data_IF_456325827113
#
_entry.id   IF_456325827113
#
_cell.length_a   1.000
_cell.length_b   1.000
_cell.length_c   1.000
_cell.angle_alpha   90.00
_cell.angle_beta   90.00
_cell.angle_gamma   90.00
#
_symmetry.space_group_name_H-M   'P 1'
#
loop_
_entity.id
_entity.type
_entity.pdbx_description
1 polymer ?
#
# COMPACT_ATOMS: atom_id res chain seq x y z
N UNK A 1 17.52 -14.95 4.66
CA UNK A 1 16.67 -15.06 6.04
C UNK A 1 16.96 -14.00 7.25
N UNK A 2 17.38 -13.16 6.59
CA UNK A 2 17.22 -11.82 7.45
C UNK A 2 15.97 -10.59 7.40
N UNK A 3 15.21 -11.18 6.52
CA UNK A 3 13.45 -10.43 6.58
C UNK A 3 12.78 -10.62 7.48
N UNK A 4 12.87 -12.26 7.23
CA UNK A 4 11.82 -12.98 8.39
C UNK A 4 11.90 -12.71 9.49
N UNK A 5 12.97 -12.45 10.01
CA UNK A 5 13.07 -11.32 11.60
C UNK A 5 12.22 -9.72 11.69
N UNK A 6 12.55 -9.31 10.54
CA UNK A 6 12.31 -7.39 10.35
C UNK A 6 10.81 -7.55 10.55
N UNK A 7 10.14 -8.42 9.83
CA UNK A 7 8.48 -8.61 9.66
C UNK A 7 8.06 -9.31 11.19
N UNK A 8 8.92 -10.03 11.95
CA UNK A 8 8.63 -11.01 13.07
C UNK A 8 8.57 -9.87 14.48
N UNK A 9 9.59 -8.96 13.98
CA UNK A 9 9.69 -7.84 15.39
C UNK A 9 8.63 -6.58 15.20
N UNK A 10 7.80 -6.51 14.07
CA UNK A 10 6.83 -5.50 13.54
C UNK A 10 5.57 -5.94 14.33
N UNK A 11 5.45 -7.45 14.01
CA UNK A 11 3.82 -7.71 14.49
C UNK A 11 4.64 -7.93 15.92
N UNK A 12 5.44 -8.09 16.61
CA UNK A 12 5.59 -8.69 18.40
C UNK A 12 5.49 -6.82 18.89
N UNK A 13 5.70 -5.87 17.83
CA UNK A 13 5.61 -3.96 18.95
C UNK A 13 4.40 -3.93 18.55
N UNK A 14 3.73 -4.37 17.57
CA UNK A 14 2.11 -4.13 17.79
C UNK A 14 1.26 -4.78 19.13
N UNK A 15 1.75 -6.03 19.48
CA UNK A 15 1.32 -6.70 20.62
C UNK A 15 1.82 -5.96 22.05
N UNK A 16 2.62 -5.55 21.94
CA UNK A 16 3.39 -4.83 23.41
C UNK A 16 2.77 -3.60 23.63
N UNK A 17 1.79 -3.17 22.65
CA UNK A 17 1.04 -1.65 22.88
C UNK A 17 -0.32 -2.04 23.49
N UNK A 18 -0.58 -2.97 23.66
CA UNK A 18 -1.90 -3.00 24.14
C UNK A 18 -2.54 -2.87 25.41
N UNK A 19 -1.47 -2.39 26.32
CA UNK A 19 -1.63 -1.90 27.77
C UNK A 19 -2.27 -0.20 28.04
N UNK A 20 -2.38 0.30 26.68
CA UNK A 20 -2.91 1.95 27.09
C UNK A 20 -3.70 2.43 26.02
N UNK A 21 -4.79 1.36 25.32
CA UNK A 21 -5.92 1.30 24.67
C UNK A 21 -6.93 1.45 25.42
N UNK A 22 -7.77 2.27 25.97
CA UNK A 22 -8.75 2.33 26.69
C UNK A 22 -10.05 1.72 25.73
N UNK A 23 -10.60 0.76 25.77
CA UNK A 23 -11.49 -0.27 25.18
C UNK A 23 -12.33 0.73 24.38
N UNK A 24 -12.17 1.76 23.28
CA UNK A 24 -13.25 2.27 22.45
C UNK A 24 -13.76 1.06 21.47
N UNK A 25 -14.77 0.54 21.51
CA UNK A 25 -15.42 -0.09 19.92
C UNK A 25 -15.25 0.67 19.00
N UNK A 26 -13.59 0.79 18.74
CA UNK A 26 -13.29 1.13 16.45
C UNK A 26 -14.09 0.26 16.49
N UNK A 27 -15.00 0.93 14.96
CA UNK A 27 -16.09 0.08 14.45
C UNK A 27 -15.40 -0.49 13.17
N UNK A 28 -16.45 -2.07 13.14
CA UNK A 28 -15.89 -2.83 12.24
C UNK A 28 -16.86 -2.41 11.50
N UNK A 29 -16.49 -2.84 10.13
CA UNK A 29 -17.47 -3.28 9.12
C UNK A 29 -16.35 -2.39 7.64
N UNK A 30 -17.09 -2.34 6.51
CA UNK A 30 -16.85 -2.36 5.16
C UNK A 30 -16.27 -0.85 5.03
N UNK A 31 -15.34 -0.62 4.60
CA UNK A 31 -14.72 1.05 4.11
C UNK A 31 -13.81 1.03 2.95
N UNK A 32 -13.85 1.91 1.99
CA UNK A 32 -12.87 1.71 0.83
C UNK A 32 -12.52 3.61 0.85
N UNK A 33 -12.27 3.51 0.12
CA UNK A 33 -11.23 4.85 -0.54
C UNK A 33 -10.81 4.86 -1.53
N UNK A 34 -10.53 6.08 -2.18
CA UNK A 34 -9.57 6.74 -3.56
C UNK A 34 -8.53 7.75 -3.53
N UNK A 35 -7.46 7.61 -4.06
CA UNK A 35 -6.57 8.14 -3.69
C UNK A 35 -5.40 8.11 -5.16
N UNK A 36 -4.45 8.82 -4.50
CA UNK A 36 -3.10 9.28 -5.59
C UNK A 36 -1.63 8.74 -4.82
N UNK A 37 -1.21 7.68 -5.47
CA UNK A 37 -0.07 6.98 -5.42
C UNK A 37 0.92 7.53 -6.10
N UNK A 38 2.53 7.80 -4.99
CA UNK A 38 3.43 7.68 -5.65
C UNK A 38 4.11 6.62 -5.73
N UNK A 39 4.67 5.61 -7.04
CA UNK A 39 6.14 4.83 -6.67
C UNK A 39 7.33 5.24 -7.36
N UNK A 40 8.46 5.59 -6.24
CA UNK A 40 9.86 5.23 -6.20
C UNK A 40 10.62 3.76 -6.48
N UNK A 41 10.76 3.73 -7.77
CA UNK A 41 11.49 2.44 -8.05
C UNK A 41 13.41 2.74 -7.83
N UNK A 42 13.84 1.74 -6.78
CA UNK A 42 15.32 1.92 -6.43
C UNK A 42 16.63 1.50 -7.49
N UNK A 43 15.70 1.09 -8.55
CA UNK A 43 16.74 0.83 -9.99
C UNK A 43 16.68 1.35 -10.91
N UNK A 44 15.77 2.11 -11.29
CA UNK A 44 15.80 2.96 -12.26
C UNK A 44 15.35 4.37 -12.28
N UNK A 45 15.54 4.61 -10.92
CA UNK A 45 14.78 6.33 -10.26
C UNK A 45 13.75 6.69 -11.04
N UNK A 46 12.91 5.45 -11.29
CA UNK A 46 11.50 6.21 -12.03
C UNK A 46 10.52 6.58 -10.72
N UNK A 47 9.96 7.53 -11.24
CA UNK A 47 9.31 7.88 -10.23
C UNK A 47 7.37 8.04 -11.04
N UNK A 48 6.70 7.13 -10.84
CA UNK A 48 5.61 6.57 -11.23
C UNK A 48 3.93 7.14 -10.18
N UNK A 49 3.28 7.55 -11.05
CA UNK A 49 1.98 8.58 -10.25
C UNK A 49 0.73 7.53 -10.70
N UNK A 50 -0.26 6.77 -9.74
CA UNK A 50 -1.37 6.18 -10.32
C UNK A 50 -2.49 6.85 -9.50
N UNK A 51 -3.40 6.95 -10.12
CA UNK A 51 -4.83 6.90 -9.24
C UNK A 51 -5.20 5.14 -8.25
N UNK A 52 -5.02 5.01 -7.41
CA UNK A 52 -5.11 4.07 -6.35
C UNK A 52 -7.02 4.03 -5.64
N UNK A 53 -8.00 3.10 -5.91
CA UNK A 53 -9.12 2.66 -5.31
C UNK A 53 -8.58 1.00 -4.23
N UNK A 54 -9.14 1.11 -3.40
CA UNK A 54 -9.10 0.53 -1.98
C UNK A 54 -10.49 -0.08 -1.67
N UNK A 55 -11.08 -1.13 -1.31
CA UNK A 55 -11.89 -1.67 -0.63
C UNK A 55 -11.52 -2.66 0.80
N UNK A 56 -11.79 -2.32 1.66
CA UNK A 56 -11.61 -3.35 3.18
C UNK A 56 -12.57 -3.91 4.26
N UNK A 57 -12.32 -4.53 4.64
CA UNK A 57 -13.54 -5.16 5.79
C UNK A 57 -12.58 -5.45 7.06
N UNK A 58 -12.78 -4.46 7.68
CA UNK A 58 -12.18 -4.45 9.54
C UNK A 58 -13.56 -5.46 10.26
N UNK A 59 -12.91 -6.68 10.40
CA UNK A 59 -14.02 -7.75 11.03
C UNK A 59 -13.76 -8.27 12.49
N UNK A 60 -12.62 -7.48 13.20
CA UNK A 60 -12.20 -7.06 14.50
C UNK A 60 -11.24 -5.48 14.56
N UNK A 61 -11.65 -5.14 16.02
CA UNK A 61 -11.27 -3.80 16.12
C UNK A 61 -9.87 -3.63 15.45
N UNK A 62 -8.84 -4.71 15.51
CA UNK A 62 -7.83 -4.45 15.66
C UNK A 62 -6.98 -4.95 14.09
N UNK A 63 -8.03 -5.67 13.35
CA UNK A 63 -7.78 -6.29 12.41
C UNK A 63 -8.48 -6.76 11.10
N UNK A 64 -8.58 -6.50 9.73
CA UNK A 64 -9.05 -6.41 8.65
C UNK A 64 -8.44 -6.92 7.38
N UNK A 65 -9.16 -6.80 6.30
CA UNK A 65 -8.43 -7.10 5.29
C UNK A 65 -8.97 -6.00 4.12
N UNK A 66 -7.57 -5.72 3.17
CA UNK A 66 -7.79 -5.05 2.15
C UNK A 66 -7.62 -5.14 0.36
N UNK A 67 -8.30 -5.23 -0.13
CA UNK A 67 -7.66 -5.68 -1.83
C UNK A 67 -7.60 -3.98 -2.47
N UNK A 68 -6.79 -3.98 -2.91
CA UNK A 68 -5.98 -2.65 -3.66
C UNK A 68 -5.61 -2.99 -5.34
N UNK A 69 -6.56 -2.09 -6.00
CA UNK A 69 -6.64 -1.61 -7.26
C UNK A 69 -5.47 -0.28 -7.41
N UNK A 70 -4.58 -0.28 -8.38
CA UNK A 70 -4.00 1.11 -8.96
C UNK A 70 -3.93 0.99 -10.42
N UNK A 71 -4.23 2.60 -11.16
CA UNK A 71 -3.82 2.25 -12.59
C UNK A 71 -2.73 4.00 -12.72
N UNK A 72 -2.26 2.90 -13.38
CA UNK A 72 -0.81 4.68 -13.60
C UNK A 72 -1.52 5.51 -14.56
N UNK A 73 -1.23 6.82 -13.92
CA UNK A 73 -1.69 8.61 -14.79
C UNK A 73 -0.47 8.74 -15.15
N UNK A 74 0.84 8.87 -15.00
CA UNK A 74 2.07 9.44 -15.28
C UNK A 74 3.21 8.41 -15.72
N UNK A 75 3.83 8.79 -16.85
CA UNK A 75 4.84 8.23 -17.35
C UNK A 75 5.84 8.57 -16.67
N UNK A 76 7.21 7.97 -16.91
CA UNK A 76 8.68 8.66 -16.64
C UNK A 76 9.38 7.74 -17.86
N UNK A 77 9.93 8.92 -18.11
CA UNK A 77 11.25 8.49 -19.06
C UNK A 77 13.00 8.38 -18.96
N UNK A 78 13.23 7.20 -18.71
CA UNK A 78 14.77 6.90 -18.35
C UNK A 78 15.73 6.71 -19.53
N UNK A 79 16.05 7.86 -20.00
CA UNK A 79 17.01 7.59 -20.79
C UNK A 79 16.05 7.64 -22.42
N UNK A 80 16.64 6.44 -23.26
CA UNK A 80 15.83 6.68 -24.60
C UNK A 80 14.63 5.55 -24.28
N UNK A 81 13.80 5.37 -23.06
CA UNK A 81 12.72 4.53 -22.71
C UNK A 81 11.27 5.39 -22.24
N UNK A 82 10.67 5.09 -22.09
CA UNK A 82 9.51 5.58 -21.70
C UNK A 82 9.00 3.82 -20.77
N UNK A 83 9.18 4.03 -19.37
CA UNK A 83 8.19 3.42 -18.38
C UNK A 83 6.90 3.74 -17.72
N UNK A 84 5.76 2.67 -18.13
CA UNK A 84 4.46 3.57 -17.65
C UNK A 84 4.05 2.10 -16.62
N UNK A 85 3.65 2.11 -15.62
CA UNK A 85 2.88 1.24 -15.22
C UNK A 85 1.32 1.26 -15.31
N UNK A 86 0.78 0.20 -15.37
CA UNK A 86 -0.56 0.03 -16.64
C UNK A 86 -1.29 0.09 -14.98
N UNK A 87 -1.39 -1.11 -14.52
CA UNK A 87 -1.91 -1.65 -13.20
C UNK A 87 -1.29 -2.32 -12.58
N UNK A 88 -1.89 -2.26 -11.08
CA UNK A 88 -1.12 -2.87 -10.35
C UNK A 88 -2.15 -3.52 -9.37
N UNK A 89 -2.31 -4.92 -8.54
CA UNK A 89 -3.14 -5.70 -7.82
C UNK A 89 -3.14 -6.05 -6.78
N UNK A 90 -3.63 -5.49 -5.43
CA UNK A 90 -3.14 -6.16 -4.28
C UNK A 90 -3.56 -6.61 -3.19
N UNK A 91 -3.33 -7.77 -2.84
CA UNK A 91 -4.16 -7.75 -1.15
C UNK A 91 -3.30 -8.09 0.03
N UNK A 92 -4.32 -7.57 1.21
CA UNK A 92 -3.47 -6.94 2.46
C UNK A 92 -4.21 -7.76 3.76
N UNK A 93 -3.12 -8.37 4.64
CA UNK A 93 -3.50 -8.38 5.80
C UNK A 93 -3.36 -7.08 6.36
N UNK A 94 -4.52 -6.19 7.39
CA UNK A 94 -3.95 -4.68 7.64
C UNK A 94 -4.16 -5.20 9.42
N UNK A 95 -3.44 -4.68 10.22
CA UNK A 95 -3.51 -4.19 11.69
C UNK A 95 -3.57 -3.15 11.72
N UNK A 96 -4.83 -2.76 12.87
CA UNK A 96 -5.40 -1.58 13.17
C UNK A 96 -4.69 -0.95 14.88
N UNK A 97 -4.20 -0.10 14.69
CA UNK A 97 -4.19 0.53 16.39
C UNK A 97 -4.70 1.85 16.24
N UNK A 98 -6.03 1.79 16.84
CA UNK A 98 -7.10 3.03 17.62
C UNK A 98 -5.46 4.18 18.76
N UNK A 99 -5.51 5.05 17.95
CA UNK A 99 -4.93 6.20 18.81
C UNK A 99 -5.96 7.00 19.50
N UNK A 100 -7.22 7.20 18.80
CA UNK A 100 -8.39 8.48 18.80
C UNK A 100 -9.63 7.59 18.52
N UNK A 101 -10.88 8.09 19.20
CA UNK A 101 -12.16 8.16 18.86
C UNK A 101 -12.04 7.62 16.89
N UNK A 102 -10.93 8.28 16.44
CA UNK A 102 -10.90 8.89 14.66
C UNK A 102 -10.07 8.64 14.29
N UNK A 103 -9.25 8.21 15.06
CA UNK A 103 -7.40 8.27 14.87
C UNK A 103 -6.97 6.87 14.52
N UNK A 104 -6.64 5.74 13.84
CA UNK A 104 -6.17 4.73 13.88
C UNK A 104 -4.89 5.10 12.81
N UNK A 105 -3.57 3.84 13.81
CA UNK A 105 -2.37 3.81 12.84
C UNK A 105 -2.47 2.39 12.25
N UNK A 106 -1.88 2.06 11.20
CA UNK A 106 -2.09 0.93 10.58
C UNK A 106 -0.56 0.12 10.05
N UNK A 107 -0.47 -0.81 10.68
CA UNK A 107 0.20 -1.66 9.50
C UNK A 107 -0.41 -2.69 8.42
N UNK A 108 0.28 -2.66 7.24
CA UNK A 108 -0.29 -3.89 6.31
C UNK A 108 0.70 -4.67 5.74
N UNK A 109 0.60 -5.96 5.47
CA UNK A 109 1.57 -7.06 5.07
C UNK A 109 0.40 -7.76 3.70
N UNK A 110 1.03 -7.59 2.34
CA UNK A 110 0.34 -8.19 1.61
C UNK A 110 0.89 -8.75 0.22
N UNK A 111 0.81 -9.03 -0.47
CA UNK A 111 0.95 -9.35 -1.80
C UNK A 111 0.51 -9.03 -3.25
N UNK A 112 1.10 -8.40 -4.14
CA UNK A 112 0.44 -8.24 -5.17
C UNK A 112 1.17 -8.63 -6.43
N UNK A 113 0.60 -7.87 -7.89
CA UNK A 113 1.29 -8.05 -9.29
C UNK A 113 0.79 -6.21 -9.45
N UNK A 114 2.22 -6.46 -10.14
CA UNK A 114 2.15 -4.80 -10.84
C UNK A 114 2.57 -5.20 -12.65
N UNK A 115 1.89 -4.70 -13.49
CA UNK A 115 2.36 -4.85 -14.94
C UNK A 115 2.48 -3.72 -15.05
N UNK A 116 4.12 -3.77 -15.43
CA UNK A 116 4.95 -2.56 -16.23
C UNK A 116 4.30 -2.82 -17.81
N UNK A 117 4.69 -1.38 -18.67
CA UNK A 117 5.03 -1.56 -20.10
C UNK A 117 6.29 -0.63 -20.27
N UNK A 118 7.07 -1.22 -20.81
CA UNK A 118 8.28 -0.51 -21.71
C UNK A 118 8.13 -0.48 -23.08
N UNK A 119 8.05 1.62 -23.49
CA UNK A 119 8.25 1.82 -24.79
C UNK A 119 9.41 2.41 -25.46
N UNK A 120 10.00 2.59 -26.44
CA UNK A 120 11.02 3.33 -26.52
C UNK A 120 12.35 2.50 -26.86
N UNK A 121 12.97 3.08 -28.00
CA UNK A 121 14.22 2.46 -28.30
C UNK A 121 14.01 1.64 -29.67
N UNK A 122 15.18 0.80 -30.01
CA UNK A 122 15.36 0.02 -30.97
C UNK A 122 14.41 -1.30 -30.84
N UNK A 123 14.00 -1.50 -29.50
CA UNK A 123 13.28 -3.09 -29.03
C UNK A 123 12.07 -3.10 -29.32
N UNK A 124 11.25 -3.85 -29.75
CA UNK A 124 10.00 -3.80 -29.63
C UNK A 124 9.29 -3.66 -28.45
N UNK A 125 8.04 -2.50 -28.35
CA UNK A 125 7.13 -2.79 -26.74
C UNK A 125 7.28 -4.34 -26.05
N UNK A 126 7.69 -3.92 -24.67
CA UNK A 126 7.56 -4.96 -24.12
C UNK A 126 6.67 -4.78 -22.72
N UNK A 127 5.90 -6.09 -21.79
CA UNK A 127 5.15 -6.15 -21.08
C UNK A 127 5.76 -7.08 -20.12
N UNK A 128 5.85 -6.89 -18.75
CA UNK A 128 6.21 -7.70 -18.21
C UNK A 128 5.10 -7.27 -16.69
N UNK A 129 5.16 -8.46 -16.08
CA UNK A 129 4.09 -8.99 -14.63
C UNK A 129 5.18 -9.37 -13.31
N UNK A 130 5.17 -8.34 -12.50
CA UNK A 130 6.23 -8.59 -11.51
C UNK A 130 5.53 -8.59 -10.39
N UNK A 131 5.16 -10.01 -9.60
CA UNK A 131 4.20 -9.92 -7.89
C UNK A 131 5.64 -9.79 -7.21
N UNK A 132 5.13 -8.64 -6.01
CA UNK A 132 5.63 -8.59 -4.74
C UNK A 132 4.85 -8.40 -3.38
N UNK A 133 5.85 -9.12 -2.47
CA UNK A 133 5.64 -9.13 -0.95
C UNK A 133 5.88 -7.11 -0.90
N UNK A 134 4.90 -7.18 0.32
CA UNK A 134 4.31 -5.39 0.53
C UNK A 134 4.38 -5.47 1.79
N UNK A 135 4.81 -4.61 2.35
CA UNK A 135 4.97 -3.87 3.76
C UNK A 135 4.96 -2.61 3.81
N UNK A 136 3.96 -2.18 5.23
CA UNK A 136 3.35 -1.04 4.90
C UNK A 136 2.76 -0.08 6.44
N UNK A 137 3.12 0.79 6.53
CA UNK A 137 2.52 1.45 8.26
C UNK A 137 1.88 3.16 7.00
N UNK A 138 0.75 3.12 8.14
CA UNK A 138 0.18 4.18 7.71
C UNK A 138 -0.64 4.90 8.83
N UNK A 139 -1.55 5.88 8.50
CA UNK A 139 -2.52 6.66 9.21
C UNK A 139 -3.60 7.02 8.63
N UNK A 140 -5.09 6.78 9.13
CA UNK A 140 -5.69 7.19 8.72
C UNK A 140 -6.59 7.87 9.83
N UNK A 141 -7.38 9.14 9.71
CA UNK A 141 -7.90 10.27 10.71
C UNK A 141 -9.64 10.14 10.14
N UNK A 142 -10.44 10.08 10.74
CA UNK A 142 -12.14 9.96 10.59
C UNK A 142 -12.48 11.73 10.75
N UNK A 143 -12.90 12.66 9.82
CA UNK A 143 -13.34 13.76 10.50
C UNK A 143 -14.64 14.07 11.15
N UNK A 144 -15.62 13.04 10.78
CA UNK A 144 -16.78 13.17 11.01
C UNK A 144 -17.85 11.68 11.48
N UNK A 145 -16.28 10.63 11.84
CA UNK A 145 -16.45 9.05 12.32
C UNK A 145 -17.03 8.42 10.63
N UNK A 146 -16.81 9.19 9.92
CA UNK A 146 -17.26 8.07 8.65
C UNK A 146 -16.66 8.61 7.58
N UNK A 147 -15.83 9.69 7.23
CA UNK A 147 -15.61 10.10 5.91
C UNK A 147 -14.07 10.27 7.01
N UNK A 148 -12.66 10.39 5.97
CA UNK A 148 -11.60 10.52 6.41
C UNK A 148 -10.50 10.27 5.18
N UNK A 149 -9.39 10.76 5.82
CA UNK A 149 -8.16 10.74 5.12
C UNK A 149 -6.97 9.91 5.42
N UNK A 150 -6.73 9.57 4.72
CA UNK A 150 -5.73 8.27 5.01
C UNK A 150 -3.87 8.19 4.31
N UNK A 151 -2.98 8.50 5.19
CA UNK A 151 -2.04 8.33 4.24
C UNK A 151 -0.91 6.92 5.01
N UNK A 152 0.03 6.87 3.65
CA UNK A 152 0.50 5.22 4.12
C UNK A 152 2.07 4.96 3.01
N UNK A 153 2.77 4.63 3.82
CA UNK A 153 4.05 4.37 3.17
C UNK A 153 3.76 2.69 3.41
N UNK A 154 4.68 2.20 1.71
CA UNK A 154 4.46 1.15 1.63
C UNK A 154 5.76 0.20 0.58
N UNK A 155 6.12 -0.42 1.60
CA UNK A 155 8.11 -1.20 0.81
C UNK A 155 7.31 -1.85 -0.30
N UNK A 156 7.80 -2.18 -1.30
CA UNK A 156 7.29 -3.08 -2.10
C UNK A 156 8.78 -4.08 -2.75
N UNK A 157 8.70 -5.20 -2.19
CA UNK A 157 9.91 -6.15 -2.38
C UNK A 157 9.87 -7.00 -3.53
N UNK A 158 9.64 -6.70 -5.14
CA UNK A 158 9.87 -7.54 -6.07
C UNK A 158 10.24 -9.58 -5.80
N UNK A 159 9.30 -10.04 -6.18
CA UNK A 159 9.80 -11.61 -6.37
C UNK A 159 10.81 -11.94 -7.60
N UNK A 160 11.49 -11.21 -8.30
CA UNK A 160 12.31 -10.81 -9.50
C UNK A 160 13.32 -10.24 -8.82
N UNK A 161 14.81 -11.06 -8.80
CA UNK A 161 15.89 -10.20 -8.88
C UNK A 161 15.82 -8.91 -9.67
N UNK A 162 15.36 -9.09 -11.07
CA UNK A 162 15.94 -7.97 -11.98
C UNK A 162 15.01 -6.92 -11.40
N UNK A 163 13.59 -6.74 -10.85
CA UNK A 163 13.11 -5.89 -10.68
C UNK A 163 13.24 -4.82 -9.39
N UNK A 164 14.03 -5.43 -8.79
CA UNK A 164 14.48 -4.64 -7.41
C UNK A 164 13.21 -4.44 -6.35
N UNK A 165 13.64 -3.16 -5.56
CA UNK A 165 12.48 -2.75 -4.74
C UNK A 165 11.80 -1.35 -5.01
N UNK A 166 10.49 -1.15 -4.56
CA UNK A 166 9.69 0.25 -4.94
C UNK A 166 9.09 0.89 -2.98
N UNK A 167 9.55 2.10 -3.02
CA UNK A 167 8.90 2.65 -1.85
C UNK A 167 7.69 3.34 -2.24
N UNK A 168 6.80 2.68 -1.81
CA UNK A 168 4.99 3.69 -2.43
C UNK A 168 4.34 4.30 -1.07
N UNK A 169 4.23 5.74 -1.54
CA UNK A 169 3.92 6.59 -0.96
C UNK A 169 2.24 7.18 -1.05
N UNK A 170 1.24 7.20 -0.26
CA UNK A 170 -0.44 7.44 -1.31
C UNK A 170 -0.93 8.11 0.06
N UNK A 171 -1.65 9.12 -0.55
CA UNK A 171 -2.74 9.58 0.30
C UNK A 171 -4.08 9.31 -0.37
N UNK A 172 -5.44 9.26 0.63
CA UNK A 172 -6.30 9.01 -0.15
C UNK A 172 -7.71 9.69 0.99
N UNK A 173 -8.25 9.54 0.28
CA UNK A 173 -10.33 9.92 0.83
C UNK A 173 -10.21 8.30 0.90
N UNK A 174 -10.81 8.54 2.62
CA UNK A 174 -11.71 6.91 3.23
C UNK A 174 -12.73 7.31 3.69
N UNK A 175 -13.53 6.48 3.39
CA UNK A 175 -15.19 6.32 3.91
C UNK A 175 -15.29 5.37 4.20
N UNK A 176 -16.28 5.03 5.81
CA UNK A 176 -16.93 3.82 6.36
C UNK A 176 -17.72 3.83 6.01
N UNK A 177 -18.61 2.69 5.95
CA UNK A 177 -19.71 2.12 5.33
C UNK A 177 -21.00 1.51 6.38
#
# INVERSE_FOLDING_TARGET
>A
MKIIFAAASAAAALCAVSGVAQAQTAPTGVYGGIGYVNTNTNKTDANLGAIQARLGYRFMPYVGVEGELAVGVNDDSVGPFTVKEKHSEAIYGVGFLPVSPNTDLLARVGYGTTKFKTSGGPTPDFSTNDDSWNFGVGAKHHFDGVNGVRVDYTRQEFTKDSAGNADVYSIAYTRRF
#
